data_IF_936606692602
#
_entry.id   IF_936606692602
#
_cell.length_a   1.000
_cell.length_b   1.000
_cell.length_c   1.000
_cell.angle_alpha   90.00
_cell.angle_beta   90.00
_cell.angle_gamma   90.00
#
_symmetry.space_group_name_H-M   'P 1'
#
loop_
_entity.id
_entity.type
_entity.pdbx_description
1 polymer ?
#
# COMPACT_ATOMS: atom_id res chain seq x y z
N UNK A 1 -73.56 22.50 -59.63
CA UNK A 1 -73.10 23.99 -59.88
C UNK A 1 -71.85 23.82 -58.74
N UNK A 2 -71.24 24.39 -59.14
CA UNK A 2 -70.12 24.83 -58.70
C UNK A 2 -68.64 24.20 -57.77
N UNK A 3 -67.61 23.79 -58.70
CA UNK A 3 -66.47 23.09 -58.39
C UNK A 3 -65.52 24.21 -57.67
N UNK A 4 -65.24 23.71 -56.53
CA UNK A 4 -63.61 24.28 -56.05
C UNK A 4 -62.88 23.44 -55.72
N UNK A 5 -61.83 23.47 -56.67
CA UNK A 5 -60.34 22.79 -56.55
C UNK A 5 -59.21 23.10 -55.19
N UNK A 6 -59.16 22.60 -54.31
CA UNK A 6 -57.93 23.17 -53.35
C UNK A 6 -57.40 22.74 -53.69
N UNK A 7 -55.62 23.29 -54.10
CA UNK A 7 -54.23 22.88 -54.37
C UNK A 7 -53.64 22.81 -53.13
N UNK A 8 -53.06 21.55 -52.84
CA UNK A 8 -52.38 21.13 -51.51
C UNK A 8 -50.77 21.34 -51.84
N UNK A 9 -50.27 22.37 -51.18
CA UNK A 9 -48.92 22.46 -51.46
C UNK A 9 -48.32 21.69 -50.25
N UNK A 10 -47.26 20.52 -51.05
CA UNK A 10 -46.53 19.83 -50.02
C UNK A 10 -45.16 20.38 -49.94
N UNK A 11 -44.85 21.23 -48.51
CA UNK A 11 -43.95 21.38 -48.07
C UNK A 11 -43.10 20.09 -47.50
N UNK A 12 -42.30 19.86 -48.52
CA UNK A 12 -41.49 18.45 -47.65
C UNK A 12 -40.18 19.07 -46.69
N UNK A 13 -40.35 19.35 -45.91
CA UNK A 13 -39.90 19.60 -44.53
C UNK A 13 -38.28 18.84 -44.56
N UNK A 14 -37.11 18.90 -44.89
CA UNK A 14 -35.85 17.86 -44.74
C UNK A 14 -35.43 18.17 -43.23
N UNK A 15 -35.68 16.84 -42.36
CA UNK A 15 -34.83 16.57 -41.11
C UNK A 15 -33.49 16.69 -41.65
N UNK A 16 -32.76 17.07 -41.76
CA UNK A 16 -31.30 17.01 -41.34
C UNK A 16 -30.88 15.89 -39.95
N UNK A 17 -30.94 14.98 -40.30
CA UNK A 17 -30.46 14.22 -39.06
C UNK A 17 -28.86 14.24 -39.22
N UNK A 18 -28.51 15.28 -38.15
CA UNK A 18 -26.99 15.35 -37.65
C UNK A 18 -26.28 14.13 -36.93
N UNK A 19 -25.42 13.25 -37.55
CA UNK A 19 -24.95 12.44 -36.73
C UNK A 19 -23.93 12.77 -35.70
N UNK A 20 -24.37 12.94 -35.00
CA UNK A 20 -23.21 13.49 -33.73
C UNK A 20 -22.64 12.15 -33.20
N UNK A 21 -21.46 12.04 -34.05
CA UNK A 21 -20.43 10.65 -33.80
C UNK A 21 -19.99 11.33 -32.26
N UNK A 22 -20.73 10.66 -31.42
CA UNK A 22 -20.00 10.53 -30.09
C UNK A 22 -18.32 9.52 -30.11
N UNK A 23 -17.55 10.64 -30.36
CA UNK A 23 -16.19 10.45 -29.89
C UNK A 23 -16.48 10.10 -28.29
N UNK A 24 -16.31 8.95 -28.30
CA UNK A 24 -15.94 8.26 -26.74
C UNK A 24 -14.68 8.72 -26.74
N UNK A 25 -14.83 9.80 -25.63
CA UNK A 25 -13.74 10.30 -24.93
C UNK A 25 -12.95 9.09 -23.77
N UNK A 26 -11.92 8.19 -24.43
CA UNK A 26 -11.46 7.30 -23.54
C UNK A 26 -11.04 8.37 -22.23
N UNK A 27 -11.37 8.04 -20.90
CA UNK A 27 -10.67 8.68 -20.42
C UNK A 27 -9.33 8.31 -20.19
N UNK A 28 -8.36 9.45 -19.78
CA UNK A 28 -7.08 8.96 -19.77
C UNK A 28 -7.04 7.67 -18.85
N UNK A 29 -5.57 7.41 -19.20
CA UNK A 29 -5.34 6.17 -17.92
C UNK A 29 -4.63 6.83 -16.79
N UNK A 30 -4.32 6.24 -15.82
CA UNK A 30 -3.86 6.55 -14.70
C UNK A 30 -2.27 7.23 -14.90
N UNK A 31 -1.53 6.23 -15.65
CA UNK A 31 -0.10 6.80 -16.22
C UNK A 31 0.10 7.72 -17.23
N UNK A 32 -0.76 7.75 -17.68
CA UNK A 32 -0.64 9.50 -18.77
C UNK A 32 -1.75 10.41 -18.07
N UNK A 33 -2.10 10.36 -16.72
CA UNK A 33 -2.42 11.30 -15.79
C UNK A 33 -1.51 11.47 -15.05
N UNK A 34 -0.36 10.59 -14.39
CA UNK A 34 0.35 10.72 -13.83
C UNK A 34 1.46 11.64 -14.24
N UNK A 35 1.67 10.96 -15.88
CA UNK A 35 2.86 11.92 -16.61
C UNK A 35 2.47 13.29 -16.59
N UNK A 36 1.55 13.09 -17.42
CA UNK A 36 1.24 14.94 -17.75
C UNK A 36 1.02 15.70 -16.35
N UNK A 37 0.40 15.30 -15.36
CA UNK A 37 1.20 16.06 -14.17
C UNK A 37 2.79 16.24 -13.76
N UNK A 38 3.49 15.36 -14.08
CA UNK A 38 4.83 15.32 -13.93
C UNK A 38 5.12 14.72 -12.13
N UNK A 39 4.25 13.84 -12.22
CA UNK A 39 4.64 13.44 -10.17
C UNK A 39 3.44 12.92 -10.03
N UNK A 40 3.94 11.71 -9.58
CA UNK A 40 2.99 10.51 -8.56
C UNK A 40 2.15 11.42 -7.30
N UNK A 41 0.82 11.30 -7.07
CA UNK A 41 0.11 11.44 -5.83
C UNK A 41 -0.16 10.06 -5.23
N UNK A 42 0.69 9.89 -3.81
CA UNK A 42 0.36 8.15 -3.25
C UNK A 42 -0.45 8.93 -1.94
N UNK A 43 -0.80 8.20 -1.42
CA UNK A 43 -1.72 7.98 -0.49
C UNK A 43 -0.69 7.37 0.74
N UNK A 44 -0.27 7.98 2.00
CA UNK A 44 0.26 7.08 3.06
C UNK A 44 -0.94 7.57 4.11
N UNK A 45 -0.16 6.45 5.64
CA UNK A 45 -0.31 7.18 6.77
C UNK A 45 0.25 8.14 6.87
N UNK A 46 -1.08 8.75 8.07
CA UNK A 46 -0.95 9.97 8.45
C UNK A 46 0.70 10.15 9.57
N UNK A 47 0.77 9.41 10.75
CA UNK A 47 2.08 9.10 11.58
C UNK A 47 1.70 7.68 12.09
N UNK A 48 2.52 6.57 11.15
CA UNK A 48 3.25 5.46 11.82
C UNK A 48 4.72 5.50 11.87
N UNK A 49 5.42 5.37 12.55
CA UNK A 49 6.86 5.22 12.90
C UNK A 49 7.14 4.33 11.91
N UNK A 50 8.46 4.28 11.31
CA UNK A 50 8.61 3.04 10.34
C UNK A 50 8.28 2.86 8.59
N UNK A 51 6.94 3.53 8.75
CA UNK A 51 5.72 3.17 7.72
C UNK A 51 5.85 4.61 6.81
N UNK A 52 5.34 5.44 7.62
CA UNK A 52 4.88 6.78 7.03
C UNK A 52 5.35 7.61 8.02
N UNK A 53 6.00 8.27 8.39
CA UNK A 53 6.26 9.99 8.80
C UNK A 53 7.15 10.65 8.68
N UNK A 54 6.93 12.24 8.75
CA UNK A 54 7.55 13.07 8.62
C UNK A 54 8.52 13.75 9.16
N UNK A 55 10.00 14.25 8.80
CA UNK A 55 10.92 14.13 9.85
C UNK A 55 10.64 16.34 10.28
N UNK A 56 11.29 16.41 11.05
CA UNK A 56 11.24 17.64 11.42
C UNK A 56 11.14 19.03 10.65
N UNK A 57 11.80 18.71 9.03
CA UNK A 57 11.67 19.58 7.82
C UNK A 57 10.21 18.84 6.78
N UNK A 58 9.85 17.86 7.33
CA UNK A 58 8.67 17.79 7.01
C UNK A 58 8.67 16.99 5.15
N UNK A 59 10.02 16.15 5.33
CA UNK A 59 10.23 14.85 4.44
C UNK A 59 9.69 13.76 5.30
N UNK A 60 8.82 13.30 4.13
CA UNK A 60 8.27 12.29 4.50
C UNK A 60 9.45 11.02 4.40
N UNK A 61 9.10 9.53 5.25
CA UNK A 61 10.48 8.42 5.19
C UNK A 61 9.59 7.53 6.01
N UNK A 62 9.77 6.18 5.65
CA UNK A 62 9.22 5.44 5.86
C UNK A 62 8.95 4.14 4.52
N UNK A 63 8.62 2.75 5.14
CA UNK A 63 8.33 1.41 4.28
C UNK A 63 7.43 1.79 2.92
N UNK A 64 6.10 2.47 3.36
CA UNK A 64 5.51 2.93 2.75
C UNK A 64 5.65 3.83 1.56
N UNK A 65 6.31 5.05 2.03
CA UNK A 65 6.77 6.14 1.14
C UNK A 65 7.85 5.29 0.41
N UNK A 66 8.77 4.48 0.81
CA UNK A 66 9.51 3.90 -0.43
C UNK A 66 9.39 3.52 -0.97
N UNK A 67 7.82 2.42 -0.82
CA UNK A 67 7.47 2.07 -1.60
C UNK A 67 7.07 2.78 -2.94
N UNK A 68 6.38 3.89 -2.50
CA UNK A 68 5.70 4.75 -3.52
C UNK A 68 6.72 5.40 -3.96
N UNK A 69 8.30 5.54 -3.98
CA UNK A 69 9.38 6.58 -4.20
C UNK A 69 9.81 5.62 -5.22
N UNK A 70 9.25 4.20 -5.32
CA UNK A 70 10.11 2.97 -6.34
C UNK A 70 8.94 3.00 -7.60
N UNK A 71 8.02 3.71 -7.28
CA UNK A 71 6.83 3.78 -8.61
C UNK A 71 7.16 4.96 -9.13
N UNK A 72 7.64 6.44 -8.38
CA UNK A 72 8.15 7.13 -9.15
C UNK A 72 9.71 7.53 -9.69
N UNK A 73 10.41 6.44 -8.82
CA UNK A 73 11.92 6.30 -10.00
C UNK A 73 11.44 5.86 -11.35
N UNK A 74 10.49 4.66 -11.24
CA UNK A 74 10.17 3.57 -12.58
C UNK A 74 9.49 4.67 -13.60
N UNK A 75 8.40 5.59 -13.08
CA UNK A 75 7.87 6.38 -14.14
C UNK A 75 8.62 7.44 -14.47
N UNK A 76 9.40 7.95 -13.68
CA UNK A 76 10.00 9.38 -13.92
C UNK A 76 11.71 9.27 -13.86
N UNK A 77 12.34 7.78 -13.50
CA UNK A 77 13.96 8.16 -13.09
C UNK A 77 14.15 8.69 -12.18
N UNK A 78 13.13 9.22 -11.46
CA UNK A 78 13.47 10.33 -10.03
C UNK A 78 12.81 9.43 -8.90
N UNK A 79 12.75 9.41 -7.61
CA UNK A 79 12.16 8.64 -6.58
C UNK A 79 11.52 9.75 -6.48
N UNK A 80 12.21 11.33 -5.97
CA UNK A 80 11.31 12.61 -5.39
C UNK A 80 9.89 13.32 -6.45
N UNK A 81 9.57 12.75 -7.55
CA UNK A 81 8.56 12.72 -8.24
C UNK A 81 7.35 12.39 -7.85
N UNK A 82 7.35 12.36 -5.88
CA UNK A 82 6.13 11.94 -5.85
C UNK A 82 5.50 13.09 -4.49
N UNK A 83 4.24 13.37 -4.62
CA UNK A 83 3.37 13.97 -3.57
C UNK A 83 2.65 12.92 -2.85
N UNK A 84 2.97 12.96 -1.37
CA UNK A 84 2.58 12.24 -0.06
C UNK A 84 0.93 13.28 0.13
N UNK A 85 0.04 11.66 0.29
CA UNK A 85 -1.60 12.49 0.53
C UNK A 85 -1.68 11.84 1.93
N UNK A 86 -1.99 12.58 3.16
CA UNK A 86 -1.83 11.97 4.40
C UNK A 86 -3.63 11.08 4.72
N UNK A 87 -3.33 9.98 4.79
CA UNK A 87 -5.02 9.88 4.62
C UNK A 87 -5.03 8.78 6.10
N UNK A 88 -6.50 9.01 6.76
CA UNK A 88 -6.42 8.26 7.97
C UNK A 88 -7.57 6.92 7.42
N UNK A 89 -7.91 5.95 8.05
CA UNK A 89 -8.55 5.07 7.82
C UNK A 89 -9.99 5.00 7.04
N UNK A 90 -10.93 6.11 7.23
CA UNK A 90 -12.14 6.16 6.82
C UNK A 90 -12.17 6.71 5.79
N UNK A 91 -10.78 8.23 5.37
CA UNK A 91 -10.64 8.33 3.63
C UNK A 91 -10.04 7.79 3.08
N UNK A 92 -9.04 6.96 3.16
CA UNK A 92 -8.04 6.24 2.34
C UNK A 92 -8.49 5.70 1.12
N UNK A 93 -9.34 4.98 1.37
CA UNK A 93 -10.49 4.20 -0.23
C UNK A 93 -10.81 5.18 -0.91
N UNK A 94 -11.62 5.86 0.01
CA UNK A 94 -12.44 7.30 -1.12
C UNK A 94 -11.92 8.21 -1.51
N UNK A 95 -10.73 8.46 -1.32
CA UNK A 95 -9.46 9.16 -1.86
C UNK A 95 -8.97 8.55 -3.04
N UNK A 96 -8.52 6.91 -3.07
CA UNK A 96 -8.28 6.14 -4.06
C UNK A 96 -8.80 6.03 -5.36
N UNK A 97 -10.48 5.81 -4.83
CA UNK A 97 -11.69 5.78 -5.52
C UNK A 97 -12.29 7.04 -6.43
N UNK A 98 -12.07 8.48 -5.34
CA UNK A 98 -12.19 9.81 -6.53
C UNK A 98 -10.90 10.01 -7.51
N UNK A 99 -9.76 9.14 -7.32
CA UNK A 99 -8.13 10.01 -8.02
C UNK A 99 -8.14 11.04 -7.19
N UNK A 100 -8.24 11.31 -6.07
CA UNK A 100 -7.50 12.12 -5.61
C UNK A 100 -6.20 11.53 -5.27
N UNK A 101 -5.75 9.89 -5.01
CA UNK A 101 -4.31 9.41 -5.25
C UNK A 101 -4.33 8.91 -6.37
N UNK A 102 -3.40 8.30 -6.65
CA UNK A 102 -3.19 7.43 -7.97
C UNK A 102 -2.96 6.06 -7.43
N UNK A 103 -1.86 5.93 -5.96
CA UNK A 103 -2.06 4.74 -5.36
C UNK A 103 -1.87 4.90 -4.08
N UNK A 104 -2.11 3.87 -2.97
CA UNK A 104 -2.26 4.24 -1.70
C UNK A 104 -1.13 2.93 -1.52
N UNK A 105 -0.11 3.57 -0.43
CA UNK A 105 0.26 2.53 0.17
C UNK A 105 0.80 3.42 1.71
N UNK A 106 0.04 1.99 2.34
CA UNK A 106 -0.58 2.52 3.65
C UNK A 106 -1.19 1.12 4.80
N UNK A 107 0.05 0.32 4.60
CA UNK A 107 -0.65 -1.10 5.90
C UNK A 107 -1.52 -1.36 5.20
N UNK A 108 -2.19 -1.41 3.95
CA UNK A 108 -3.30 -1.84 4.34
C UNK A 108 -3.45 -3.39 3.35
N UNK A 109 -4.03 -4.25 4.47
CA UNK A 109 -4.13 -5.78 3.92
C UNK A 109 -5.34 -5.90 2.80
N UNK A 110 -4.98 -6.67 1.98
CA UNK A 110 -5.43 -7.14 0.88
C UNK A 110 -6.70 -8.02 1.37
N UNK A 111 -7.61 -8.07 1.41
CA UNK A 111 -8.93 -8.97 1.86
C UNK A 111 -9.56 -9.34 0.23
N UNK A 112 -10.51 -10.23 0.59
CA UNK A 112 -11.59 -9.95 -0.49
C UNK A 112 -12.27 -9.21 -0.48
N UNK A 113 -13.44 -8.80 0.58
CA UNK A 113 -14.32 -7.95 0.11
C UNK A 113 -13.90 -6.74 0.06
N UNK A 114 -12.58 -6.08 -0.05
CA UNK A 114 -11.60 -4.60 -0.55
C UNK A 114 -11.29 -4.80 -1.78
N UNK A 115 -11.08 -6.25 -1.84
CA UNK A 115 -10.80 -5.82 -3.85
C UNK A 115 -11.79 -6.42 -4.82
N UNK A 116 -12.87 -7.11 -3.87
CA UNK A 116 -13.97 -7.49 -4.96
C UNK A 116 -15.63 -6.07 -4.71
N UNK A 117 -15.57 -5.48 -3.70
CA UNK A 117 -16.14 -4.87 -3.46
C UNK A 117 -16.33 -3.28 -3.19
N UNK A 118 -14.78 -2.88 -3.41
CA UNK A 118 -14.20 -1.55 -3.26
C UNK A 118 -14.18 -1.09 -4.59
N UNK A 119 -13.72 -1.83 -5.77
CA UNK A 119 -13.25 -1.35 -6.79
C UNK A 119 -11.75 -0.81 -7.08
N UNK A 120 -11.37 -1.75 -6.08
CA UNK A 120 -9.75 -1.92 -6.01
C UNK A 120 -9.41 -3.01 -6.44
N UNK A 121 -7.88 -2.73 -7.23
CA UNK A 121 -6.88 -3.68 -7.53
C UNK A 121 -6.15 -3.66 -6.20
N UNK A 122 -5.03 -4.69 -6.32
CA UNK A 122 -4.08 -4.65 -5.17
C UNK A 122 -3.29 -5.25 -6.13
N UNK A 123 -1.97 -4.52 -6.05
CA UNK A 123 -0.53 -5.13 -5.86
C UNK A 123 -0.01 -6.11 -5.03
N UNK A 124 1.57 -6.90 -5.61
CA UNK A 124 1.87 -7.95 -4.46
C UNK A 124 1.89 -7.75 -2.89
N UNK A 125 1.82 -8.55 -2.37
CA UNK A 125 2.33 -8.56 -0.72
C UNK A 125 3.70 -7.96 -0.69
N UNK A 126 3.73 -6.21 -0.09
CA UNK A 126 5.07 -6.08 0.37
C UNK A 126 5.49 -6.14 1.53
N UNK A 127 4.21 -6.80 2.36
CA UNK A 127 4.73 -7.20 3.88
C UNK A 127 3.61 -8.30 4.24
N UNK A 128 4.11 -9.28 4.81
CA UNK A 128 3.11 -9.85 5.78
C UNK A 128 3.22 -9.88 7.02
N UNK A 129 2.56 -9.56 7.04
CA UNK A 129 2.11 -9.54 8.74
C UNK A 129 0.81 -10.28 9.66
N UNK A 130 0.49 -9.77 10.92
CA UNK A 130 -0.21 -10.55 11.31
C UNK A 130 -1.09 -9.90 12.80
N UNK A 131 -2.23 -9.66 12.65
CA UNK A 131 -2.99 -8.93 14.10
C UNK A 131 -2.09 -9.48 15.48
N UNK A 132 -2.02 -8.69 16.32
CA UNK A 132 -1.36 -9.15 17.35
C UNK A 132 -2.47 -8.41 18.57
N UNK A 133 -1.92 -8.48 20.14
CA UNK A 133 -2.42 -7.72 21.34
C UNK A 133 -0.64 -6.81 22.19
N UNK A 134 -1.10 -5.75 22.16
CA UNK A 134 0.02 -5.08 22.96
C UNK A 134 -0.61 -4.85 24.36
N UNK A 135 -0.14 -5.23 25.99
CA UNK A 135 -0.40 -5.11 27.20
C UNK A 135 0.88 -4.38 27.55
N UNK A 136 0.35 -3.30 28.49
CA UNK A 136 1.52 -3.66 29.94
C UNK A 136 1.72 -4.45 30.31
N UNK A 137 3.21 -4.83 30.82
CA UNK A 137 3.42 -5.76 31.53
C UNK A 137 2.91 -6.07 32.76
N UNK A 138 2.96 -4.88 33.43
CA UNK A 138 2.25 -4.75 34.77
C UNK A 138 1.06 -5.28 34.89
N UNK A 139 0.09 -5.75 33.50
CA UNK A 139 -1.07 -6.51 33.90
C UNK A 139 -0.68 -8.14 33.85
N UNK A 140 0.30 -8.26 33.90
CA UNK A 140 0.74 -9.81 34.36
C UNK A 140 0.38 -10.83 33.50
N UNK A 141 -0.05 -10.66 32.38
CA UNK A 141 -0.90 -11.33 31.42
C UNK A 141 0.58 -12.29 30.37
N UNK A 142 -0.27 -13.37 29.80
CA UNK A 142 1.34 -13.95 29.04
C UNK A 142 0.38 -13.90 27.70
N UNK A 143 -0.90 -14.46 27.44
CA UNK A 143 -1.33 -14.87 26.62
C UNK A 143 -2.53 -13.94 26.16
N UNK A 144 -2.94 -13.95 24.88
CA UNK A 144 -4.21 -12.76 24.17
C UNK A 144 -5.25 -13.87 25.18
N UNK A 145 -5.88 -15.02 25.47
CA UNK A 145 -6.38 -15.57 25.50
C UNK A 145 -6.84 -15.13 27.57
N UNK A 146 -5.90 -14.74 27.78
CA UNK A 146 -6.60 -14.49 29.26
C UNK A 146 -7.05 -12.70 29.45
N UNK A 147 -7.07 -12.30 28.35
CA UNK A 147 -7.79 -10.78 28.17
C UNK A 147 -9.56 -11.33 27.53
N UNK A 148 -9.82 -12.15 28.67
CA UNK A 148 -11.21 -12.18 28.95
C UNK A 148 -12.07 -11.22 29.55
N UNK A 149 -13.01 -10.51 28.87
CA UNK A 149 -13.28 -9.76 29.70
C UNK A 149 -12.85 -7.89 29.75
N UNK A 150 -11.40 -7.68 28.94
CA UNK A 150 -10.47 -6.52 29.21
C UNK A 150 -11.28 -5.55 28.09
N UNK A 151 -11.24 -4.47 28.61
CA UNK A 151 -11.06 -3.59 27.42
C UNK A 151 -10.33 -3.42 26.28
N UNK A 152 -10.63 -3.44 25.44
CA UNK A 152 -9.37 -3.56 24.03
C UNK A 152 -9.37 -2.52 23.13
N UNK A 153 -8.45 -1.94 22.72
CA UNK A 153 -8.08 -0.31 22.42
C UNK A 153 -8.04 -0.89 20.62
N UNK A 154 -9.05 -0.19 20.01
CA UNK A 154 -8.65 -0.63 18.68
C UNK A 154 -9.10 0.64 17.01
N UNK A 155 -8.91 0.93 16.13
CA UNK A 155 -9.86 1.59 15.37
C UNK A 155 -10.56 0.85 14.62
N UNK A 156 -12.23 1.72 14.22
CA UNK A 156 -12.98 1.43 13.57
C UNK A 156 -12.66 1.08 12.26
N UNK A 157 -13.77 0.32 11.47
CA UNK A 157 -13.54 -0.07 9.90
C UNK A 157 -12.22 -0.35 9.44
N UNK A 158 -11.68 -1.78 10.52
CA UNK A 158 -10.64 -2.60 10.52
C UNK A 158 -10.49 -3.60 10.21
N UNK A 159 -9.69 -4.23 9.78
CA UNK A 159 -9.66 -5.86 9.91
C UNK A 159 -9.41 -6.28 11.45
N UNK A 160 -8.95 -5.10 12.17
CA UNK A 160 -8.31 -5.54 13.09
C UNK A 160 -9.90 -6.16 14.34
N UNK A 161 -11.06 -5.04 14.29
CA UNK A 161 -12.09 -5.43 15.09
C UNK A 161 -12.81 -6.17 14.92
N UNK A 162 -13.04 -6.87 13.63
CA UNK A 162 -13.70 -7.87 13.04
C UNK A 162 -12.90 -9.53 13.83
N UNK A 163 -11.22 -9.62 13.50
CA UNK A 163 -10.39 -10.40 13.95
C UNK A 163 -10.67 -10.28 15.28
N UNK A 164 -10.57 -9.83 16.16
CA UNK A 164 -10.74 -9.59 17.80
C UNK A 164 -12.43 -10.49 18.07
N UNK A 165 -13.05 -10.06 17.65
CA UNK A 165 -14.86 -10.50 17.44
C UNK A 165 -14.62 -11.87 17.05
N UNK A 166 -13.90 -12.45 15.77
CA UNK A 166 -13.75 -13.62 15.59
C UNK A 166 -12.32 -14.27 16.57
N UNK A 167 -11.56 -14.04 17.00
CA UNK A 167 -10.55 -14.67 17.88
C UNK A 167 -11.12 -14.74 19.49
N UNK A 168 -11.72 -13.84 19.82
CA UNK A 168 -13.01 -14.10 21.82
C UNK A 168 -14.05 -14.94 21.11
N UNK A 169 -14.71 -14.77 20.09
CA UNK A 169 -15.65 -16.27 19.70
C UNK A 169 -14.91 -17.49 19.93
N UNK A 170 -14.34 -17.52 19.00
CA UNK A 170 -13.53 -18.87 18.96
C UNK A 170 -12.55 -19.88 20.20
N UNK A 171 -12.38 -18.72 21.23
CA UNK A 171 -12.22 -19.33 22.38
C UNK A 171 -13.18 -19.47 23.42
N UNK A 172 -14.26 -18.81 22.91
CA UNK A 172 -15.55 -18.60 23.74
C UNK A 172 -15.21 -17.43 24.92
N UNK A 173 -14.53 -16.98 24.40
CA UNK A 173 -14.10 -15.64 25.35
C UNK A 173 -15.10 -14.41 25.16
N UNK A 174 -15.06 -13.39 25.78
CA UNK A 174 -15.49 -12.39 25.84
C UNK A 174 -14.94 -10.73 25.95
N UNK A 175 -15.05 -9.91 25.08
CA UNK A 175 -14.24 -8.51 25.67
C UNK A 175 -15.41 -7.24 25.28
N UNK A 176 -14.48 -6.17 25.68
CA UNK A 176 -15.14 -4.79 25.74
C UNK A 176 -14.12 -3.87 24.73
N UNK A 177 -14.68 -4.03 23.22
CA UNK A 177 -14.33 -3.08 21.96
C UNK A 177 -14.51 -1.81 22.33
N UNK A 178 -13.04 -1.21 22.40
CA UNK A 178 -13.25 0.57 22.58
C UNK A 178 -12.28 0.80 21.50
N UNK A 179 -13.40 1.70 20.44
CA UNK A 179 -12.92 2.59 18.96
C UNK A 179 -12.58 3.70 19.58
N UNK A 180 -11.64 4.26 18.84
CA UNK A 180 -11.32 5.40 18.38
C UNK A 180 -10.65 5.76 16.90
N UNK A 181 -11.33 7.07 16.28
CA UNK A 181 -11.33 7.09 14.69
C UNK A 181 -9.98 7.71 14.45
N UNK A 182 -9.43 8.12 15.78
CA UNK A 182 -8.47 9.11 15.36
C UNK A 182 -7.02 8.11 16.39
N UNK A 183 -6.09 7.72 15.19
CA UNK A 183 -4.63 6.66 15.79
C UNK A 183 -4.22 7.27 17.24
N UNK A 184 -3.97 8.50 17.17
CA UNK A 184 -3.55 9.26 18.45
C UNK A 184 -4.39 9.16 19.52
N UNK A 185 -5.30 8.98 19.31
CA UNK A 185 -6.47 9.03 20.54
C UNK A 185 -6.34 7.77 20.79
N UNK A 186 -6.41 6.60 19.87
CA UNK A 186 -6.34 5.61 20.49
C UNK A 186 -5.24 4.90 21.02
N UNK A 187 -4.10 5.12 20.95
CA UNK A 187 -2.76 5.35 21.07
C UNK A 187 -2.86 5.80 22.59
N UNK A 188 -3.18 7.14 22.97
CA UNK A 188 -2.93 7.87 24.45
C UNK A 188 -4.18 6.71 24.98
N UNK A 189 -5.58 6.34 24.64
CA UNK A 189 -6.39 5.81 25.52
C UNK A 189 -4.97 4.65 26.26
N UNK A 190 -4.94 3.89 25.34
CA UNK A 190 -3.96 2.59 25.84
C UNK A 190 -2.90 3.18 26.54
N UNK A 191 -1.91 4.06 26.42
CA UNK A 191 -1.25 4.30 27.40
C UNK A 191 -1.49 4.99 28.45
N UNK A 192 -2.72 6.02 28.82
CA UNK A 192 -3.01 6.26 30.40
C UNK A 192 -4.08 5.13 30.73
N UNK A 193 -3.93 4.12 30.55
CA UNK A 193 -4.95 2.40 30.71
C UNK A 193 -6.32 2.88 30.96
N UNK A 194 -6.86 3.58 30.10
CA UNK A 194 -8.35 3.15 29.22
C UNK A 194 -8.70 1.92 29.27
N UNK A 195 -7.81 1.14 28.47
CA UNK A 195 -7.57 0.08 27.67
C UNK A 195 -6.56 -0.78 28.09
N UNK A 196 -6.87 -2.09 29.02
CA UNK A 196 -5.66 -3.05 29.12
C UNK A 196 -5.08 -3.60 28.02
N UNK A 197 -5.80 -3.31 27.13
CA UNK A 197 -5.14 -4.04 25.79
C UNK A 197 -5.27 -2.68 24.69
N UNK A 198 -4.18 -2.99 23.67
CA UNK A 198 -4.45 -2.45 22.17
C UNK A 198 -3.80 -3.56 20.56
N UNK A 199 -4.93 -3.50 20.11
CA UNK A 199 -4.97 -4.25 18.64
C UNK A 199 -4.75 -3.88 17.60
N UNK A 200 -3.89 -4.55 16.89
CA UNK A 200 -3.09 -3.93 15.97
C UNK A 200 -2.22 -4.83 14.77
N UNK A 201 -2.13 -4.45 13.76
CA UNK A 201 -0.94 -5.69 12.97
C UNK A 201 -0.04 -5.37 13.92
N UNK A 202 1.29 -6.27 14.11
CA UNK A 202 2.37 -6.66 14.58
C UNK A 202 3.33 -5.76 14.80
N UNK A 203 3.25 -5.14 13.50
CA UNK A 203 4.57 -4.22 12.96
C UNK A 203 4.06 -3.02 13.13
N UNK A 204 2.43 -2.54 13.39
CA UNK A 204 1.93 -1.27 14.10
C UNK A 204 1.95 -1.10 15.71
N UNK A 205 1.76 -2.43 15.72
CA UNK A 205 2.23 -2.27 17.86
C UNK A 205 3.34 -2.00 17.76
N UNK A 206 4.76 -2.48 17.25
CA UNK A 206 6.10 -2.16 17.35
C UNK A 206 5.93 -0.49 17.28
N UNK A 207 5.42 0.14 16.12
CA UNK A 207 5.17 1.59 16.19
C UNK A 207 4.67 2.48 17.08
N UNK A 208 3.54 1.69 17.76
CA UNK A 208 3.15 2.13 19.03
C UNK A 208 3.86 2.50 19.58
N UNK A 209 4.68 0.68 20.00
CA UNK A 209 5.61 0.61 21.13
C UNK A 209 6.82 1.61 21.43
N UNK A 210 7.08 1.90 20.30
CA UNK A 210 8.20 2.60 20.04
C UNK A 210 8.35 4.27 20.01
N UNK A 211 7.29 4.63 20.31
CA UNK A 211 6.57 5.74 20.90
C UNK A 211 6.37 6.34 21.91
N UNK A 212 6.18 4.87 22.78
CA UNK A 212 6.02 5.38 24.08
C UNK A 212 6.81 5.51 25.14
N UNK A 213 6.74 6.50 26.24
CA UNK A 213 7.57 7.15 27.38
C UNK A 213 8.79 6.29 27.92
N UNK A 214 7.97 5.02 27.93
CA UNK A 214 8.95 3.58 28.31
C UNK A 214 8.93 2.58 27.70
N UNK A 215 9.09 2.36 26.27
CA UNK A 215 8.64 1.25 25.19
C UNK A 215 8.98 -0.20 26.18
N UNK A 216 9.52 -0.43 27.23
CA UNK A 216 10.05 -1.61 27.96
C UNK A 216 8.76 -1.65 28.61
N UNK A 217 7.86 -1.28 29.23
CA UNK A 217 6.84 -1.30 30.14
C UNK A 217 5.92 -2.19 29.44
N UNK A 218 5.91 -2.46 28.11
CA UNK A 218 4.92 -3.19 26.81
C UNK A 218 5.41 -4.16 26.66
N UNK A 219 4.74 -4.94 26.48
CA UNK A 219 4.53 -6.56 25.28
C UNK A 219 3.57 -6.71 24.49
N UNK A 220 4.11 -7.32 23.14
CA UNK A 220 3.44 -8.13 22.21
C UNK A 220 3.54 -9.04 22.98
N UNK A 221 1.44 -9.71 22.90
CA UNK A 221 1.89 -11.13 23.26
C UNK A 221 2.21 -12.27 22.16
N UNK A 222 2.41 -13.17 22.67
CA UNK A 222 3.15 -14.01 21.41
C UNK A 222 1.85 -14.25 20.36
N UNK A 223 0.74 -14.67 20.40
CA UNK A 223 -0.11 -15.10 19.77
C UNK A 223 -0.60 -13.95 18.64
N UNK A 224 -0.24 -14.62 17.14
CA UNK A 224 -1.04 -13.96 16.13
C UNK A 224 -2.43 -14.16 15.68
N UNK A 225 -3.43 -13.37 15.75
CA UNK A 225 -4.52 -14.20 15.62
C UNK A 225 -5.00 -13.66 14.03
N UNK A 226 -4.42 -13.24 13.31
CA UNK A 226 -4.85 -13.00 11.41
C UNK A 226 -3.81 -13.13 10.84
N UNK A 227 -4.00 -12.85 9.71
CA UNK A 227 -2.64 -12.82 8.49
C UNK A 227 -3.46 -11.48 7.62
N UNK A 228 -2.18 -10.69 8.05
CA UNK A 228 -2.15 -9.49 7.41
C UNK A 228 -1.69 -9.36 6.08
N UNK A 229 -1.48 -9.66 5.12
CA UNK A 229 -1.05 -9.36 3.53
C UNK A 229 -1.09 -8.11 3.49
N UNK A 230 -0.29 -7.10 3.41
CA UNK A 230 -0.40 -5.82 3.34
C UNK A 230 0.32 -5.33 1.91
N UNK A 231 -0.46 -4.86 1.28
CA UNK A 231 -0.18 -4.39 -0.05
C UNK A 231 -0.64 -3.13 -0.77
N UNK A 232 0.04 -2.47 -1.50
CA UNK A 232 -0.31 -1.05 -2.45
C UNK A 232 -1.62 -1.61 -3.05
N UNK A 233 -2.22 -0.46 -3.28
CA UNK A 233 -4.11 -0.84 -3.63
C UNK A 233 -3.94 0.54 -4.96
N UNK A 234 -4.98 0.26 -6.17
CA UNK A 234 -4.71 0.95 -7.16
C UNK A 234 -6.18 0.95 -7.48
N UNK A 235 -6.92 1.61 -7.89
CA UNK A 235 -8.48 1.42 -8.63
C UNK A 235 -8.74 0.27 -9.91
N UNK A 236 -9.11 -0.27 -9.55
CA UNK A 236 -9.70 -1.06 -10.67
C UNK A 236 -10.00 -1.02 -12.08
N UNK A 237 -10.11 -1.26 -13.20
CA UNK A 237 -9.44 -1.34 -14.50
C UNK A 237 -8.90 -0.68 -15.46
N UNK A 238 -7.15 -0.51 -14.60
CA UNK A 238 -6.02 0.06 -15.43
C UNK A 238 -5.46 -0.96 -15.13
N UNK A 239 -5.54 -1.79 -15.62
CA UNK A 239 -3.55 -2.97 -15.60
C UNK A 239 -2.88 -2.99 -15.68
N UNK A 240 -2.79 -1.92 -16.82
CA UNK A 240 -1.37 -1.85 -16.95
C UNK A 240 -0.85 -0.92 -15.67
N UNK A 241 -1.96 0.20 -14.80
CA UNK A 241 -1.29 1.10 -13.58
C UNK A 241 -1.15 -0.03 -12.44
N UNK A 242 -1.65 -0.65 -12.59
CA UNK A 242 -1.55 -2.07 -11.10
C UNK A 242 -0.46 -2.53 -11.77
N UNK A 243 -0.07 -3.09 -12.86
CA UNK A 243 1.27 -3.70 -13.47
C UNK A 243 2.32 -3.12 -13.06
N UNK A 244 2.34 -1.31 -13.66
CA UNK A 244 3.52 -0.73 -13.04
C UNK A 244 3.66 -0.65 -11.67
N UNK A 245 2.83 -0.92 -10.67
CA UNK A 245 3.09 -0.79 -9.17
C UNK A 245 3.54 -2.03 -8.93
N UNK A 246 2.68 -3.16 -9.48
CA UNK A 246 3.40 -4.45 -9.60
C UNK A 246 4.48 -4.73 -9.48
N UNK A 247 5.15 -4.52 -10.48
CA UNK A 247 6.51 -4.87 -10.96
C UNK A 247 7.60 -4.02 -10.30
N UNK A 248 7.26 -2.52 -10.00
CA UNK A 248 8.31 -1.81 -8.95
C UNK A 248 8.08 -2.13 -7.35
N UNK A 249 7.06 -3.07 -7.44
CA UNK A 249 7.65 -3.63 -5.53
C UNK A 249 8.39 -5.17 -5.87
N UNK A 250 7.87 -6.11 -7.15
CA UNK A 250 8.95 -7.10 -7.08
C UNK A 250 10.02 -6.62 -7.71
N UNK A 251 10.34 -5.43 -8.32
CA UNK A 251 11.48 -5.22 -8.56
C UNK A 251 12.46 -4.84 -7.46
N UNK A 252 11.97 -4.18 -6.13
CA UNK A 252 12.84 -4.40 -5.12
C UNK A 252 13.05 -6.15 -4.31
N UNK A 253 12.21 -6.80 -4.42
CA UNK A 253 12.35 -8.22 -3.78
C UNK A 253 13.53 -8.75 -4.62
N UNK A 254 13.07 -8.61 -6.35
CA UNK A 254 14.26 -10.04 -7.20
C UNK A 254 15.57 -8.81 -7.05
N UNK A 255 15.96 -7.75 -6.80
CA UNK A 255 16.98 -7.28 -6.58
C UNK A 255 17.56 -7.73 -5.65
N UNK A 256 17.42 -7.67 -4.23
CA UNK A 256 17.69 -8.46 -3.22
C UNK A 256 18.05 -10.02 -3.48
N UNK A 257 17.56 -10.71 -3.73
CA UNK A 257 17.89 -12.08 -4.66
C UNK A 257 18.78 -12.11 -5.45
N UNK A 258 18.81 -10.75 -6.30
CA UNK A 258 20.07 -11.05 -6.99
C UNK A 258 21.36 -10.22 -6.46
N UNK A 259 21.14 -10.06 -5.37
CA UNK A 259 22.42 -8.96 -4.38
C UNK A 259 22.69 -7.91 -4.93
N UNK A 260 21.50 -6.94 -5.81
CA UNK A 260 21.71 -5.86 -6.46
C UNK A 260 21.24 -4.88 -5.36
N UNK A 261 21.89 -3.53 -5.14
CA UNK A 261 21.85 -3.04 -4.16
C UNK A 261 21.94 -1.20 -4.30
N UNK A 262 21.29 -0.16 -4.14
CA UNK A 262 21.55 0.95 -4.74
C UNK A 262 22.99 1.42 -4.61
N UNK A 263 24.68 0.97 -4.07
CA UNK A 263 25.22 1.40 -3.61
C UNK A 263 26.05 0.46 -5.21
N UNK A 264 25.86 -0.62 -5.78
CA UNK A 264 26.01 -1.57 -6.69
C UNK A 264 25.76 -1.55 -7.96
N UNK A 265 24.70 -1.10 -8.32
CA UNK A 265 23.75 -0.56 -9.44
C UNK A 265 23.87 -0.11 -10.84
N UNK A 266 24.90 0.48 -10.80
CA UNK A 266 25.71 0.65 -11.24
C UNK A 266 27.19 -0.31 -12.39
N UNK A 267 27.27 -1.11 -11.02
CA UNK A 267 28.31 -2.05 -11.53
C UNK A 267 27.74 -2.94 -11.91
N UNK A 268 26.23 -3.51 -11.06
CA UNK A 268 25.24 -4.59 -11.84
C UNK A 268 24.64 -4.46 -13.07
N UNK A 269 25.15 -3.10 -13.57
CA UNK A 269 23.91 -2.94 -15.15
C UNK A 269 25.43 -3.01 -15.86
N UNK A 270 26.26 -3.45 -15.60
CA UNK A 270 27.58 -4.08 -16.44
C UNK A 270 27.63 -5.58 -16.70
N UNK A 271 27.14 -6.39 -15.67
CA UNK A 271 26.51 -7.62 -15.56
C UNK A 271 26.44 -8.66 -16.50
N UNK A 272 27.24 -9.85 -16.67
CA UNK A 272 26.90 -10.28 -18.06
C UNK A 272 25.35 -11.20 -18.12
N UNK A 273 24.72 -11.50 -16.72
CA UNK A 273 23.53 -11.99 -16.71
C UNK A 273 22.60 -11.87 -17.04
N UNK A 274 22.17 -12.32 -18.18
CA UNK A 274 20.68 -11.95 -18.81
C UNK A 274 19.58 -11.58 -18.12
N UNK A 275 19.29 -12.13 -17.07
CA UNK A 275 18.19 -11.43 -15.78
C UNK A 275 18.17 -10.37 -15.11
N UNK A 276 19.60 -9.99 -14.64
CA UNK A 276 20.51 -8.77 -14.27
C UNK A 276 20.35 -7.53 -15.49
N UNK A 277 20.64 -7.81 -16.74
CA UNK A 277 20.69 -7.35 -17.77
C UNK A 277 19.32 -6.60 -18.21
N UNK A 278 18.04 -7.94 -18.67
CA UNK A 278 16.57 -7.52 -18.17
C UNK A 278 15.81 -6.27 -17.33
N UNK A 279 16.13 -6.89 -16.09
CA UNK A 279 15.99 -6.13 -14.69
C UNK A 279 16.18 -4.64 -14.84
N UNK A 280 17.38 -4.38 -15.29
CA UNK A 280 18.10 -3.05 -15.34
C UNK A 280 17.87 -2.23 -16.37
N UNK A 281 17.21 -2.89 -17.80
CA UNK A 281 17.00 -2.42 -19.30
C UNK A 281 18.61 -2.27 -19.87
N UNK A 282 19.02 -3.20 -19.47
CA UNK A 282 20.44 -2.88 -20.39
C UNK A 282 20.18 -4.19 -21.70
N UNK A 283 19.65 -5.01 -21.44
CA UNK A 283 19.32 -6.18 -23.03
C UNK A 283 17.38 -5.64 -23.13
N UNK A 284 17.10 -5.95 -24.03
CA UNK A 284 15.24 -6.09 -24.27
C UNK A 284 14.64 -4.79 -23.40
N UNK A 285 13.37 -4.54 -24.15
CA UNK A 285 12.42 -3.52 -24.05
C UNK A 285 11.66 -3.52 -23.22
N UNK A 286 11.54 -4.11 -21.63
CA UNK A 286 10.97 -5.06 -20.75
C UNK A 286 9.94 -3.19 -20.37
N UNK A 287 11.04 -2.30 -20.34
CA UNK A 287 10.23 -1.21 -19.97
C UNK A 287 8.99 -0.21 -20.98
N UNK A 288 9.11 -0.64 -22.11
CA UNK A 288 8.17 -0.96 -23.32
C UNK A 288 6.77 -1.08 -23.16
N UNK A 289 6.62 -2.51 -22.96
CA UNK A 289 5.45 -3.11 -22.41
C UNK A 289 4.69 -2.38 -21.27
N UNK A 290 5.64 -1.81 -20.18
CA UNK A 290 5.24 -0.58 -19.51
C UNK A 290 4.78 0.71 -19.74
N UNK A 291 5.08 0.85 -20.77
CA UNK A 291 5.09 2.12 -21.67
C UNK A 291 5.94 3.18 -20.40
N UNK A 292 7.27 2.37 -19.90
CA UNK A 292 8.02 3.18 -19.06
C UNK A 292 9.13 3.34 -20.19
N UNK A 293 10.08 4.13 -19.21
CA UNK A 293 11.41 3.83 -19.95
C UNK A 293 11.99 2.94 -19.28
N UNK A 294 12.77 2.17 -20.30
CA UNK A 294 13.57 1.14 -20.38
C UNK A 294 14.35 0.63 -19.13
N UNK A 295 15.03 1.90 -18.56
CA UNK A 295 15.72 1.70 -17.49
C UNK A 295 15.04 1.73 -16.08
N UNK A 296 13.42 1.46 -16.15
CA UNK A 296 12.72 1.70 -14.90
C UNK A 296 13.44 0.98 -13.83
N UNK A 297 13.79 -0.56 -13.77
CA UNK A 297 13.96 -1.08 -12.93
C UNK A 297 15.64 -0.75 -12.19
N UNK A 298 16.56 0.04 -13.25
CA UNK A 298 17.63 0.77 -12.48
C UNK A 298 17.42 2.02 -11.71
N UNK A 299 16.82 2.45 -12.50
CA UNK A 299 15.90 3.79 -11.75
C UNK A 299 15.38 3.71 -10.58
N UNK A 300 14.40 2.40 -10.25
CA UNK A 300 14.25 2.09 -8.37
C UNK A 300 15.48 1.80 -7.89
N UNK A 301 16.36 0.80 -7.94
CA UNK A 301 17.37 0.69 -7.67
C UNK A 301 18.44 1.74 -6.98
N UNK A 302 18.57 2.61 -8.06
CA UNK A 302 19.02 3.82 -7.84
C UNK A 302 18.95 4.67 -6.53
N UNK A 303 17.27 4.41 -7.01
CA UNK A 303 17.28 6.29 -6.53
C UNK A 303 16.49 5.32 -4.70
N UNK A 304 15.97 4.05 -4.66
CA UNK A 304 15.53 3.45 -3.84
C UNK A 304 16.25 2.54 -2.76
N UNK A 305 16.96 1.91 -3.93
CA UNK A 305 17.71 0.42 -3.04
C UNK A 305 16.65 -0.81 -3.03
N UNK A 306 17.35 -2.10 -2.77
CA UNK A 306 16.42 -3.22 -2.87
C UNK A 306 15.60 -3.15 -1.79
N UNK A 307 14.76 -4.24 -1.64
CA UNK A 307 14.11 -4.83 0.19
C UNK A 307 14.58 -4.89 1.07
N UNK A 308 15.72 -5.10 0.71
CA UNK A 308 16.40 -5.89 2.02
C UNK A 308 16.75 -4.41 2.71
N UNK A 309 17.30 -3.64 1.95
CA UNK A 309 17.66 -2.00 2.30
C UNK A 309 16.39 -0.98 2.58
N UNK A 310 15.45 -1.46 1.87
CA UNK A 310 13.92 -0.61 2.46
C UNK A 310 13.54 -1.10 3.51
N UNK A 311 14.10 -2.40 4.05
CA UNK A 311 13.81 -3.25 5.15
C UNK A 311 14.05 -2.68 6.43
N UNK A 312 15.94 -2.62 6.27
CA UNK A 312 16.42 -2.61 7.18
C UNK A 312 16.67 -1.02 7.10
N UNK A 313 16.53 -0.09 6.91
CA UNK A 313 16.78 1.46 6.88
C UNK A 313 15.46 1.91 8.04
N UNK A 314 14.09 1.28 7.75
CA UNK A 314 12.73 1.66 8.56
C UNK A 314 11.90 1.05 9.61
N UNK A 315 12.32 -0.51 9.18
CA UNK A 315 11.59 -1.27 10.04
C UNK A 315 13.03 -1.93 11.13
N UNK A 316 13.95 -2.48 10.04
CA UNK A 316 15.00 -3.67 11.14
C UNK A 316 15.67 -3.58 12.33
N UNK A 317 16.31 -4.21 12.39
CA UNK A 317 16.79 -4.58 14.29
C UNK A 317 17.68 -3.39 14.35
N UNK A 318 18.41 -2.17 13.79
CA UNK A 318 18.69 -0.81 13.80
C UNK A 318 17.49 0.43 14.22
N UNK A 319 16.99 0.25 13.99
CA UNK A 319 15.54 1.13 14.42
C UNK A 319 14.65 0.77 15.85
N UNK A 320 14.60 2.29 15.47
CA UNK A 320 13.56 2.40 16.96
C UNK A 320 12.16 0.88 16.98
N UNK A 321 11.95 0.48 16.07
CA UNK A 321 10.78 -0.54 16.07
C UNK A 321 11.74 -1.58 16.65
N UNK A 322 12.90 -2.41 16.08
CA UNK A 322 13.69 -3.86 15.94
C UNK A 322 12.79 -4.44 15.06
N UNK A 323 12.74 -4.46 14.69
CA UNK A 323 11.52 -5.76 13.47
C UNK A 323 12.73 -6.89 12.68
N UNK A 324 12.68 -7.87 13.10
CA UNK A 324 13.21 -9.09 12.32
C UNK A 324 12.12 -9.47 11.08
N UNK A 325 12.94 -10.02 9.85
CA UNK A 325 12.43 -9.97 8.77
C UNK A 325 11.45 -10.82 8.61
N UNK A 326 11.55 -12.31 9.68
CA UNK A 326 10.46 -12.99 9.51
C UNK A 326 9.85 -13.88 8.24
N UNK A 327 8.56 -13.64 7.84
CA UNK A 327 7.88 -13.90 6.44
C UNK A 327 8.38 -12.65 5.73
N UNK A 328 8.65 -12.08 5.69
CA UNK A 328 9.82 -10.69 4.77
C UNK A 328 10.74 -11.43 4.74
N UNK A 329 11.51 -12.39 4.40
CA UNK A 329 12.67 -12.80 4.63
C UNK A 329 12.11 -13.82 3.08
N UNK A 330 13.36 -13.59 1.87
CA UNK A 330 13.46 -14.16 1.04
C UNK A 330 13.15 -15.71 0.53
N UNK A 331 11.94 -16.07 -0.54
CA UNK A 331 11.70 -17.49 -0.17
C UNK A 331 12.95 -18.49 -0.50
N UNK A 332 13.83 -17.96 -1.11
CA UNK A 332 15.08 -18.94 -0.91
C UNK A 332 16.12 -19.18 0.69
N UNK A 333 15.61 -18.19 1.46
CA UNK A 333 15.58 -18.25 2.89
C UNK A 333 14.35 -18.53 3.94
N UNK A 334 13.23 -19.11 3.24
CA UNK A 334 11.78 -19.36 4.02
C UNK A 334 11.52 -18.67 4.20
N UNK A 335 11.41 -17.77 3.55
CA UNK A 335 10.37 -16.40 3.54
C UNK A 335 9.80 -16.46 2.79
N UNK A 336 8.17 -15.36 2.57
CA UNK A 336 7.35 -15.60 1.73
C UNK A 336 7.60 -14.53 0.42
N UNK A 337 8.72 -13.82 0.48
CA UNK A 337 9.30 -12.67 -0.77
C UNK A 337 9.33 -13.43 -1.63
N UNK A 338 8.52 -13.55 -2.93
CA UNK A 338 8.85 -14.23 -3.85
C UNK A 338 8.41 -13.33 -5.02
N UNK A 339 9.52 -12.74 -6.10
CA UNK A 339 8.78 -12.08 -7.25
C UNK A 339 8.88 -12.93 -8.65
N UNK A 340 7.85 -12.95 -9.57
CA UNK A 340 7.91 -13.00 -10.34
C UNK A 340 9.33 -13.07 -11.36
N UNK A 341 9.73 -14.08 -12.44
CA UNK A 341 10.76 -13.93 -13.57
C UNK A 341 10.45 -12.55 -14.05
N UNK A 342 11.92 -11.73 -14.47
CA UNK A 342 11.54 -10.88 -15.52
C UNK A 342 12.05 -11.65 -16.83
N UNK A 343 11.23 -11.56 -17.20
CA UNK A 343 10.99 -12.47 -19.32
C UNK A 343 10.15 -12.06 -19.90
#
# INVERSE_FOLDING_TARGET
>A
MKNRILQLCATVAGIAVGLVAATSANAATTLETVKARGKLICGVSMSTPGFATADAKGHMGGFDVDVCRAVAAAVFGDPEKVDFVLTNINTRFQALQSGEIDMLSRQTTLTFSREVSLGLDFGPTVFYDGQGLMVPKSLGVNSAKELTDAAICTLPGTTTAQNLSDFFRSIGGKFELVVFENPDENRNAFFSGRCEAISSDRSDLASIRAVANNPDDYVVLPETISKEPLAPAVRQNDSNWRDIVSWSAWMLMAAEERGITQANVDEMAKSEDPEIQRMLGVNEELGKMLNLDNKWGYNIIKGVGNYGEVFERNLGTKTALGLTRGPNTRWSEGGLLYAPPFR
#
